data_IF_073843834145
#
_entry.id   IF_073843834145
#
_cell.length_a   1.000
_cell.length_b   1.000
_cell.length_c   1.000
_cell.angle_alpha   90.00
_cell.angle_beta   90.00
_cell.angle_gamma   90.00
#
_symmetry.space_group_name_H-M   'P 1'
#
loop_
_entity.id
_entity.type
_entity.pdbx_description
1 polymer ?
#
# COMPACT_ATOMS: atom_id res chain seq x y z
N UNK A 1 -52.62 47.35 -49.58
CA UNK A 1 -53.11 46.08 -49.07
C UNK A 1 -51.28 45.76 -48.77
N UNK A 2 -51.35 45.64 -47.16
CA UNK A 2 -50.27 45.63 -46.51
C UNK A 2 -49.66 44.34 -46.64
N UNK A 3 -48.37 43.87 -46.85
CA UNK A 3 -47.62 42.54 -46.27
C UNK A 3 -47.62 42.89 -44.88
N UNK A 4 -47.63 42.02 -43.98
CA UNK A 4 -47.30 41.64 -42.82
C UNK A 4 -46.51 40.26 -42.62
N UNK A 5 -45.21 40.42 -42.50
CA UNK A 5 -44.05 39.07 -42.17
C UNK A 5 -44.63 38.67 -40.73
N UNK A 6 -44.09 37.09 -40.53
CA UNK A 6 -44.44 36.52 -39.48
C UNK A 6 -43.18 37.09 -38.48
N UNK A 7 -43.45 36.53 -37.43
CA UNK A 7 -42.35 36.77 -36.67
C UNK A 7 -42.07 35.12 -35.88
N UNK A 8 -40.41 34.61 -36.22
CA UNK A 8 -39.96 33.71 -35.29
C UNK A 8 -40.02 34.34 -33.91
N UNK A 9 -40.95 33.68 -33.24
CA UNK A 9 -40.43 33.40 -31.47
C UNK A 9 -40.65 32.34 -30.75
N UNK A 10 -39.32 31.88 -31.18
CA UNK A 10 -38.72 31.20 -29.69
C UNK A 10 -37.52 30.07 -30.18
N UNK A 11 -36.48 31.52 -29.30
CA UNK A 11 -35.19 30.38 -28.36
C UNK A 11 -35.51 29.56 -28.07
N UNK A 12 -35.46 28.72 -28.34
CA UNK A 12 -34.75 27.18 -27.63
C UNK A 12 -34.00 27.31 -26.89
N UNK A 13 -33.62 27.73 -25.83
CA UNK A 13 -32.84 27.98 -24.81
C UNK A 13 -32.97 26.09 -24.76
N UNK A 14 -31.80 25.07 -24.93
CA UNK A 14 -31.90 23.78 -24.26
C UNK A 14 -31.79 23.67 -22.70
N UNK A 15 -32.30 24.06 -21.92
CA UNK A 15 -32.62 24.36 -20.63
C UNK A 15 -31.97 23.09 -19.61
N UNK A 16 -31.31 22.22 -20.47
CA UNK A 16 -30.18 20.76 -19.62
C UNK A 16 -28.89 20.83 -19.72
N UNK A 17 -27.95 21.65 -19.29
CA UNK A 17 -27.09 21.45 -18.52
C UNK A 17 -27.42 20.19 -17.51
N UNK A 18 -27.13 18.87 -18.06
CA UNK A 18 -27.19 17.83 -16.89
C UNK A 18 -25.67 18.22 -16.49
N UNK A 19 -25.99 18.43 -15.01
CA UNK A 19 -25.21 19.13 -14.04
C UNK A 19 -25.08 17.81 -13.70
N UNK A 20 -23.78 16.71 -14.47
CA UNK A 20 -23.59 15.34 -13.99
C UNK A 20 -23.06 15.70 -12.18
N UNK A 21 -23.86 14.60 -11.48
CA UNK A 21 -23.72 14.37 -10.61
C UNK A 21 -21.91 13.99 -10.34
N UNK A 22 -21.63 14.97 -9.28
CA UNK A 22 -20.12 14.81 -8.99
C UNK A 22 -20.00 13.88 -7.75
N UNK A 23 -19.98 12.26 -8.48
CA UNK A 23 -19.70 11.28 -7.90
C UNK A 23 -18.24 11.41 -6.96
N UNK A 24 -18.07 11.04 -6.12
CA UNK A 24 -16.70 10.65 -5.51
C UNK A 24 -15.68 9.88 -6.49
N UNK A 25 -16.12 8.82 -7.30
CA UNK A 25 -15.31 8.65 -8.30
C UNK A 25 -15.63 9.19 -9.86
N UNK A 26 -16.09 9.92 -9.90
CA UNK A 26 -16.28 11.28 -10.83
C UNK A 26 -14.86 12.62 -10.61
N UNK A 27 -15.23 12.52 -9.74
CA UNK A 27 -14.07 13.48 -8.40
C UNK A 27 -12.28 12.70 -8.91
N UNK A 28 -12.43 11.45 -8.35
CA UNK A 28 -11.07 11.14 -8.25
C UNK A 28 -10.40 10.63 -9.36
N UNK A 29 -11.70 10.81 -10.64
CA UNK A 29 -11.62 10.07 -11.74
C UNK A 29 -10.21 11.36 -12.43
N UNK A 30 -11.18 12.92 -12.07
CA UNK A 30 -10.75 13.97 -12.75
C UNK A 30 -9.34 14.52 -11.87
N UNK A 31 -9.08 13.98 -10.94
CA UNK A 31 -7.74 13.50 -10.23
C UNK A 31 -7.08 13.36 -10.19
N UNK A 32 -7.26 11.78 -10.53
CA UNK A 32 -6.22 10.98 -11.51
C UNK A 32 -5.98 11.92 -12.51
N UNK A 33 -6.58 12.03 -13.08
CA UNK A 33 -5.77 12.87 -14.61
C UNK A 33 -5.52 14.21 -14.87
N UNK A 34 -5.62 14.60 -13.50
CA UNK A 34 -4.77 16.16 -13.62
C UNK A 34 -3.52 15.84 -12.27
N UNK A 35 -3.19 14.72 -11.93
CA UNK A 35 -2.52 14.54 -10.98
C UNK A 35 -1.41 15.42 -10.67
N UNK A 36 -0.52 16.20 -12.13
CA UNK A 36 0.15 17.14 -11.71
C UNK A 36 -0.17 18.74 -10.97
N UNK A 37 -1.07 19.06 -11.41
CA UNK A 37 -2.20 20.38 -10.98
C UNK A 37 -2.23 20.03 -9.44
N UNK A 38 -3.09 18.66 -9.40
CA UNK A 38 -3.61 18.67 -7.69
C UNK A 38 -2.67 18.05 -6.93
N UNK A 39 -1.60 17.53 -7.43
CA UNK A 39 -0.68 16.59 -6.12
C UNK A 39 -0.09 17.53 -4.56
N UNK A 40 0.19 18.53 -5.46
CA UNK A 40 0.80 19.60 -4.56
C UNK A 40 0.04 19.79 -3.02
N UNK A 41 -1.19 20.09 -3.49
CA UNK A 41 -2.22 20.25 -2.63
C UNK A 41 -2.94 18.88 -1.54
N UNK A 42 -2.89 17.89 -2.35
CA UNK A 42 -3.20 16.68 -1.80
C UNK A 42 -1.89 16.14 -1.15
N UNK A 43 -0.36 16.09 -1.10
CA UNK A 43 0.27 15.83 -0.48
C UNK A 43 0.47 16.08 0.72
N UNK A 44 0.39 17.92 0.51
CA UNK A 44 0.13 18.48 1.77
C UNK A 44 -0.78 18.59 2.65
N UNK A 45 -2.04 18.18 2.42
CA UNK A 45 -3.16 17.21 3.25
C UNK A 45 -2.77 16.18 3.94
N UNK A 46 -2.01 15.13 3.04
CA UNK A 46 -1.78 13.88 3.39
C UNK A 46 -0.53 14.51 4.38
N UNK A 47 0.37 14.55 4.49
CA UNK A 47 1.33 15.30 5.72
C UNK A 47 0.62 16.05 6.58
N UNK A 48 -0.19 16.72 6.81
CA UNK A 48 -0.99 17.12 7.84
C UNK A 48 -1.39 16.07 8.61
N UNK A 49 -2.58 15.32 8.01
CA UNK A 49 -3.01 14.01 8.33
C UNK A 49 -2.20 13.62 8.76
N UNK A 50 -1.11 13.09 8.60
CA UNK A 50 0.05 11.86 9.04
C UNK A 50 0.79 12.65 10.18
N UNK A 51 0.70 13.52 10.34
CA UNK A 51 1.01 14.84 11.77
C UNK A 51 -0.02 14.94 12.91
N UNK A 52 -1.02 14.24 12.85
CA UNK A 52 -1.82 14.32 13.95
C UNK A 52 -3.16 15.25 13.56
N UNK A 53 -3.20 15.74 11.74
CA UNK A 53 -3.63 16.97 11.86
C UNK A 53 -5.03 15.96 11.38
N UNK A 54 -5.88 15.34 11.57
CA UNK A 54 -6.74 13.90 11.13
C UNK A 54 -7.98 14.87 10.48
N UNK A 55 -8.08 16.09 10.81
CA UNK A 55 -9.37 17.23 10.54
C UNK A 55 -8.53 17.69 8.78
N UNK A 56 -7.67 17.39 8.18
CA UNK A 56 -6.97 17.85 7.14
C UNK A 56 -7.77 16.99 6.32
N UNK A 57 -7.97 15.54 6.24
CA UNK A 57 -8.58 14.54 5.41
C UNK A 57 -9.59 14.04 5.94
N UNK A 58 -11.08 13.62 5.78
CA UNK A 58 -11.62 12.91 6.44
C UNK A 58 -11.09 11.10 5.77
N UNK A 59 -11.48 10.23 6.55
CA UNK A 59 -11.17 8.74 5.99
C UNK A 59 -10.88 8.19 4.92
N UNK A 60 -11.74 8.62 3.91
CA UNK A 60 -12.26 8.80 2.44
C UNK A 60 -11.30 9.03 1.64
N UNK A 61 -11.13 10.58 1.87
CA UNK A 61 -10.33 11.52 1.30
C UNK A 61 -8.85 10.79 1.53
N UNK A 62 -8.74 10.18 3.05
CA UNK A 62 -7.43 10.16 2.93
C UNK A 62 -6.75 8.69 2.06
N UNK A 63 -7.70 7.65 2.03
CA UNK A 63 -7.74 6.36 1.39
C UNK A 63 -7.55 6.99 0.17
N UNK A 64 -8.18 7.47 -0.60
CA UNK A 64 -8.08 7.64 -2.13
C UNK A 64 -7.09 8.39 -2.37
N UNK A 65 -6.23 9.50 -1.54
CA UNK A 65 -5.10 10.19 -1.22
C UNK A 65 -3.87 9.21 -1.38
N UNK A 66 -3.71 8.43 -0.52
CA UNK A 66 -2.74 7.74 -0.58
C UNK A 66 -3.00 6.12 -1.88
N UNK A 67 -3.82 5.74 -1.80
CA UNK A 67 -3.78 5.08 -2.99
C UNK A 67 -3.61 5.72 -5.01
N UNK A 68 -4.02 7.24 -4.81
CA UNK A 68 -3.51 7.55 -5.93
C UNK A 68 -2.35 8.18 -6.17
N UNK A 69 -1.15 8.99 -5.06
CA UNK A 69 0.05 8.86 -4.97
C UNK A 69 0.52 7.03 -5.10
N UNK A 70 0.46 6.17 -5.29
CA UNK A 70 0.20 4.75 -5.05
C UNK A 70 0.32 4.66 -6.70
N UNK A 71 -0.54 5.14 -7.10
CA UNK A 71 -0.76 4.69 -8.65
C UNK A 71 0.08 5.80 -9.85
N UNK A 72 0.13 6.74 -9.11
CA UNK A 72 0.64 7.74 -9.93
C UNK A 72 2.55 7.41 -9.31
N UNK A 73 2.82 6.94 -8.72
CA UNK A 73 3.93 6.58 -8.43
C UNK A 73 5.11 7.70 -7.41
N UNK A 74 4.17 8.91 -6.98
CA UNK A 74 4.57 9.99 -6.72
C UNK A 74 5.06 10.00 -5.03
N UNK A 75 6.62 10.41 -5.36
CA UNK A 75 7.64 9.65 -4.01
C UNK A 75 7.45 10.68 -3.21
N UNK A 76 7.26 11.94 -3.38
CA UNK A 76 6.76 12.60 -1.91
C UNK A 76 6.02 12.37 -1.02
N UNK A 77 5.06 11.07 -1.43
CA UNK A 77 4.18 10.22 -0.39
C UNK A 77 5.20 9.32 0.09
N UNK A 78 6.66 8.46 -0.25
CA UNK A 78 7.13 8.00 0.76
C UNK A 78 7.47 7.88 1.95
N UNK A 79 7.52 9.08 2.27
CA UNK A 79 8.09 9.40 4.25
C UNK A 79 6.91 9.71 4.56
N UNK A 80 5.51 10.01 4.11
CA UNK A 80 4.52 10.41 5.04
C UNK A 80 3.84 9.04 4.86
N UNK A 81 3.99 8.10 3.99
CA UNK A 81 3.11 6.81 4.16
C UNK A 81 4.08 5.88 5.11
N UNK A 82 5.24 6.30 5.18
CA UNK A 82 6.09 5.20 6.33
C UNK A 82 5.82 5.90 7.81
N UNK A 83 5.47 7.23 7.59
CA UNK A 83 4.92 7.97 9.22
C UNK A 83 3.86 7.44 9.34
N UNK A 84 2.98 7.49 8.38
CA UNK A 84 1.98 6.93 8.97
C UNK A 84 2.01 4.84 9.37
N UNK A 85 2.88 4.20 8.83
CA UNK A 85 3.06 3.14 9.47
C UNK A 85 3.77 3.17 11.05
N UNK A 86 4.56 3.89 10.86
CA UNK A 86 5.52 3.93 12.05
C UNK A 86 4.33 4.43 13.17
N UNK A 87 3.57 4.98 12.95
CA UNK A 87 2.37 6.06 14.10
C UNK A 87 1.42 5.85 13.88
N UNK A 88 0.75 5.08 13.22
CA UNK A 88 -0.79 5.50 12.94
C UNK A 88 -1.34 3.46 13.57
N UNK A 89 -1.32 3.18 14.67
CA UNK A 89 -1.72 2.55 15.21
C UNK A 89 -3.36 1.88 14.92
N UNK A 90 -3.92 3.05 14.36
CA UNK A 90 -5.92 3.16 14.01
C UNK A 90 -5.39 3.30 12.66
N UNK A 91 -4.60 2.80 11.76
CA UNK A 91 -4.77 3.31 10.24
C UNK A 91 -5.40 2.16 9.61
N UNK A 92 -5.75 0.92 10.01
CA UNK A 92 -6.26 0.07 9.77
C UNK A 92 -7.92 0.89 9.38
N UNK A 93 -8.29 1.65 10.47
CA UNK A 93 -9.71 2.06 10.52
C UNK A 93 -10.42 3.00 9.22
N UNK A 94 -9.10 3.63 8.68
CA UNK A 94 -9.43 4.06 7.34
C UNK A 94 -8.92 3.35 6.25
N UNK A 95 -7.63 2.91 6.17
CA UNK A 95 -7.54 1.66 5.11
C UNK A 95 -8.21 0.73 4.96
N UNK A 96 -8.56 0.10 6.01
CA UNK A 96 -9.28 -1.72 5.89
C UNK A 96 -8.61 -2.11 5.39
N UNK A 97 -9.12 -3.38 4.62
CA UNK A 97 -8.22 -4.39 3.90
C UNK A 97 -6.99 -3.83 3.22
N UNK A 98 -6.79 -2.42 2.72
CA UNK A 98 -5.95 -2.07 1.83
C UNK A 98 -4.61 -2.10 2.24
N UNK A 99 -4.60 -2.25 4.00
CA UNK A 99 -3.57 -1.81 4.98
C UNK A 99 -2.63 -3.57 4.33
N UNK A 100 -3.35 -4.66 3.73
CA UNK A 100 -2.70 -5.83 3.62
C UNK A 100 -2.93 -5.89 1.94
N UNK A 101 -3.60 -5.43 1.41
CA UNK A 101 -3.60 -5.77 -0.10
C UNK A 101 -2.89 -5.07 -0.80
N UNK A 102 -3.35 -3.39 -0.69
CA UNK A 102 -2.45 -2.31 -1.77
C UNK A 102 -1.38 -1.57 -1.40
N UNK A 103 -1.63 -1.52 0.20
CA UNK A 103 -0.37 -0.69 0.72
C UNK A 103 0.97 -1.24 0.52
N UNK A 104 1.64 -2.50 0.02
CA UNK A 104 2.89 -3.01 -0.42
C UNK A 104 3.40 -2.46 -1.65
N UNK A 105 2.03 -2.26 -2.56
CA UNK A 105 2.13 -2.02 -3.75
C UNK A 105 2.28 -0.18 -4.07
N UNK A 106 1.75 0.74 -3.05
CA UNK A 106 1.72 1.93 -2.62
C UNK A 106 3.03 2.34 -2.54
N UNK A 107 3.71 1.40 -1.93
CA UNK A 107 4.83 1.28 -1.10
C UNK A 107 5.69 1.35 -2.06
N UNK A 108 5.78 0.39 -2.97
CA UNK A 108 6.77 -0.04 -4.09
C UNK A 108 7.01 0.86 -5.14
N UNK A 109 5.84 2.21 -5.31
CA UNK A 109 5.59 2.83 -6.64
C UNK A 109 6.38 3.98 -5.83
N UNK A 110 5.96 4.45 -4.39
CA UNK A 110 6.14 5.83 -4.36
C UNK A 110 7.84 5.85 -3.75
N UNK A 111 8.37 4.33 -3.78
CA UNK A 111 9.37 4.22 -2.63
C UNK A 111 11.19 5.35 -3.91
N UNK A 112 11.48 6.05 -2.34
CA UNK A 112 12.46 7.24 -2.96
C UNK A 112 13.57 6.90 -2.69
N UNK A 113 13.85 5.68 -3.12
CA UNK A 113 15.32 5.54 -3.30
C UNK A 113 15.55 5.02 -1.38
N UNK A 114 15.21 5.33 -0.53
CA UNK A 114 15.96 5.60 0.73
C UNK A 114 15.23 4.35 1.86
N UNK A 115 15.69 2.99 2.22
CA UNK A 115 15.20 2.11 2.70
C UNK A 115 15.75 2.24 4.09
N UNK A 116 15.96 3.08 4.36
CA UNK A 116 15.80 3.64 5.67
C UNK A 116 14.64 4.01 6.46
N UNK A 117 13.53 4.76 5.88
CA UNK A 117 11.92 5.15 6.54
C UNK A 117 11.37 3.89 6.32
N UNK A 118 11.50 2.99 5.53
CA UNK A 118 10.59 1.84 5.59
C UNK A 118 11.23 0.87 6.78
N UNK A 119 12.50 0.53 6.78
CA UNK A 119 12.92 -0.02 7.89
C UNK A 119 12.70 0.47 9.36
N UNK A 120 12.31 2.02 9.93
CA UNK A 120 12.16 2.27 10.96
C UNK A 120 10.38 2.28 10.75
N UNK A 121 9.60 1.89 10.29
CA UNK A 121 7.75 1.82 9.89
C UNK A 121 8.10 0.31 10.25
N UNK A 122 8.76 -0.71 9.68
CA UNK A 122 8.74 -1.62 10.03
C UNK A 122 8.83 -2.54 11.45
N UNK A 123 9.59 -1.55 12.49
CA UNK A 123 10.29 -2.16 13.64
C UNK A 123 9.68 -1.11 14.91
N UNK A 124 8.16 -0.20 14.31
CA UNK A 124 8.05 0.85 14.91
C UNK A 124 7.45 0.07 16.14
N UNK A 125 7.26 0.23 17.46
CA UNK A 125 6.36 -0.60 18.24
C UNK A 125 4.67 0.04 18.21
N UNK A 126 4.61 0.96 17.92
CA UNK A 126 3.46 1.44 17.80
C UNK A 126 2.09 1.38 16.52
N UNK A 127 3.07 0.91 15.61
CA UNK A 127 2.45 0.83 14.17
C UNK A 127 1.55 -0.53 14.25
N UNK A 128 0.18 -0.09 13.52
CA UNK A 128 -0.40 -1.61 13.18
C UNK A 128 0.67 -2.75 12.70
N UNK A 129 0.06 -3.66 12.97
CA UNK A 129 0.87 -4.93 12.67
C UNK A 129 0.55 -5.41 11.53
N UNK A 130 -0.18 -5.45 11.02
CA UNK A 130 -0.27 -5.27 9.11
C UNK A 130 0.22 -4.59 8.44
N UNK A 131 0.30 -3.09 8.71
CA UNK A 131 0.89 -2.06 7.71
C UNK A 131 2.55 -2.54 8.64
N UNK A 132 3.00 -2.75 9.62
CA UNK A 132 4.44 -3.10 9.66
C UNK A 132 4.49 -4.37 9.05
N UNK A 133 3.86 -5.23 8.58
CA UNK A 133 3.71 -6.29 7.87
C UNK A 133 3.84 -5.85 6.43
N UNK A 134 3.23 -5.15 5.98
CA UNK A 134 3.03 -4.55 4.56
C UNK A 134 4.27 -4.32 4.47
N UNK A 135 4.92 -3.23 5.01
CA UNK A 135 6.10 -2.58 4.52
C UNK A 135 7.54 -3.12 4.40
N UNK A 136 7.36 -4.53 5.32
CA UNK A 136 8.35 -5.56 5.63
C UNK A 136 8.03 -6.51 4.08
N UNK A 137 6.80 -6.50 3.09
CA UNK A 137 6.70 -6.91 2.45
C UNK A 137 7.29 -6.15 1.32
N UNK A 138 6.81 -5.32 0.91
CA UNK A 138 7.00 -4.11 0.10
C UNK A 138 8.56 -3.90 0.78
N UNK A 139 9.87 -4.08 1.39
CA UNK A 139 11.03 -3.94 1.69
C UNK A 139 11.63 -4.80 0.88
N UNK A 140 11.26 -6.27 0.86
CA UNK A 140 11.87 -7.14 0.73
C UNK A 140 11.63 -7.19 -0.99
N UNK A 141 10.28 -7.12 -1.61
CA UNK A 141 10.36 -6.90 -3.09
C UNK A 141 10.91 -5.84 -3.82
N UNK A 142 11.30 -4.74 -2.75
CA UNK A 142 12.52 -3.31 -3.46
C UNK A 142 13.74 -4.03 -3.43
N UNK A 143 14.53 -4.49 -2.69
CA UNK A 143 15.60 -5.44 -2.33
C UNK A 143 15.48 -6.28 -3.37
N UNK A 144 14.99 -7.17 -4.38
CA UNK A 144 14.97 -7.72 -4.95
C UNK A 144 15.40 -7.16 -6.29
N UNK A 145 13.82 -6.36 -6.42
CA UNK A 145 13.87 -5.82 -7.82
C UNK A 145 14.28 -4.32 -8.15
N UNK A 146 14.88 -4.16 -6.84
CA UNK A 146 15.36 -2.74 -7.54
C UNK A 146 16.66 -2.28 -6.78
N UNK A 147 17.29 -3.47 -6.08
CA UNK A 147 18.39 -3.06 -4.91
C UNK A 147 18.46 -2.37 -4.07
N UNK A 148 17.06 -2.04 -3.53
CA UNK A 148 17.40 -1.15 -2.32
C UNK A 148 17.94 -1.30 -1.15
N UNK A 149 18.69 -2.33 -0.64
CA UNK A 149 19.57 -2.60 -0.29
C UNK A 149 20.28 -3.97 -0.56
N UNK A 150 21.64 -4.27 -0.29
CA UNK A 150 22.40 -5.49 -0.38
C UNK A 150 21.51 -6.65 0.22
N UNK A 151 21.97 -8.14 -0.54
CA UNK A 151 21.48 -9.24 0.49
C UNK A 151 22.21 -9.12 1.77
N UNK A 152 23.11 -9.06 2.08
CA UNK A 152 23.81 -8.92 3.48
C UNK A 152 22.99 -8.22 4.30
N UNK A 153 22.81 -6.51 3.88
CA UNK A 153 21.78 -6.05 5.02
C UNK A 153 20.82 -5.90 5.08
N UNK A 154 20.17 -6.89 4.26
CA UNK A 154 18.84 -7.39 4.39
C UNK A 154 18.30 -8.80 5.23
N UNK A 155 19.37 -9.48 5.22
CA UNK A 155 19.83 -10.51 5.87
C UNK A 155 20.19 -10.04 7.55
N UNK A 156 21.03 -8.99 7.53
CA UNK A 156 21.59 -8.53 9.15
C UNK A 156 19.81 -7.92 9.50
N UNK A 157 19.12 -7.01 8.51
CA UNK A 157 18.16 -6.34 8.92
C UNK A 157 17.18 -7.43 9.55
N UNK A 158 16.63 -8.35 8.68
CA UNK A 158 15.82 -9.55 9.23
C UNK A 158 16.49 -10.46 10.42
N UNK A 159 17.40 -10.66 10.48
CA UNK A 159 17.99 -11.07 11.86
C UNK A 159 17.81 -10.01 13.27
N UNK A 160 18.35 -8.95 12.76
CA UNK A 160 17.51 -8.08 13.84
C UNK A 160 16.30 -7.67 14.59
N UNK A 161 15.36 -7.53 13.31
CA UNK A 161 14.12 -7.74 13.58
C UNK A 161 13.70 -9.12 14.49
N UNK A 162 13.85 -10.22 14.21
CA UNK A 162 13.48 -11.31 14.56
C UNK A 162 13.96 -11.21 16.43
N UNK A 163 15.55 -10.51 16.60
CA UNK A 163 15.55 -9.99 18.07
C UNK A 163 15.28 -9.16 18.65
N UNK A 164 14.93 -7.68 18.27
CA UNK A 164 14.85 -6.52 19.06
C UNK A 164 13.21 -6.31 18.82
N UNK A 165 12.69 -6.66 17.97
CA UNK A 165 11.00 -6.41 17.36
C UNK A 165 9.86 -6.87 18.97
N UNK A 166 9.44 -6.62 19.15
CA UNK A 166 8.03 -5.95 20.39
C UNK A 166 7.37 -5.72 19.75
N UNK A 167 5.46 -6.64 20.23
CA UNK A 167 5.63 -7.36 21.14
C UNK A 167 6.09 -8.71 20.98
N UNK A 168 6.55 -9.59 21.72
CA UNK A 168 7.19 -11.04 21.64
C UNK A 168 5.96 -12.17 21.37
N UNK A 169 5.22 -12.06 20.59
CA UNK A 169 3.60 -12.76 20.66
C UNK A 169 3.73 -13.17 19.09
N UNK A 170 2.39 -13.62 19.19
CA UNK A 170 1.52 -14.16 17.90
C UNK A 170 1.55 -12.96 17.12
N UNK A 171 1.62 -12.67 15.95
CA UNK A 171 1.77 -11.76 14.84
C UNK A 171 1.92 -11.90 13.70
N UNK A 172 1.13 -11.11 12.59
CA UNK A 172 1.26 -11.40 11.28
C UNK A 172 2.32 -11.05 10.47
N UNK A 173 3.09 -9.99 11.27
CA UNK A 173 4.70 -9.79 11.09
C UNK A 173 5.87 -10.35 11.30
N UNK A 174 6.03 -11.67 11.98
CA UNK A 174 6.45 -12.94 11.98
C UNK A 174 6.11 -14.19 11.27
N UNK A 175 5.11 -13.80 10.65
CA UNK A 175 4.85 -14.98 9.22
C UNK A 175 5.09 -14.07 7.79
N UNK A 176 4.90 -12.80 8.19
CA UNK A 176 5.81 -12.09 6.82
C UNK A 176 7.35 -12.11 6.80
N UNK A 177 7.76 -12.08 7.68
CA UNK A 177 9.00 -12.50 7.97
C UNK A 177 9.74 -13.49 7.63
N UNK A 178 8.68 -14.60 7.38
CA UNK A 178 9.36 -15.84 7.70
C UNK A 178 9.09 -15.91 5.73
N UNK A 179 7.93 -15.42 5.27
CA UNK A 179 7.43 -15.27 3.80
C UNK A 179 8.98 -14.27 3.28
N UNK A 180 9.23 -13.52 3.11
CA UNK A 180 10.32 -12.29 2.69
C UNK A 180 11.69 -13.22 2.81
N UNK A 181 11.59 -14.17 3.84
CA UNK A 181 13.32 -14.40 4.39
C UNK A 181 13.37 -15.67 2.84
N UNK A 182 12.16 -15.99 2.60
CA UNK A 182 12.20 -17.26 1.56
C UNK A 182 12.15 -17.10 0.56
N UNK A 183 10.60 -15.53 -0.21
CA UNK A 183 10.90 -15.12 -1.19
C UNK A 183 12.28 -14.77 -1.84
N UNK A 184 13.30 -14.02 -0.62
CA UNK A 184 14.80 -13.71 -0.90
C UNK A 184 15.43 -15.11 -0.99
N UNK A 185 15.05 -16.10 -0.93
CA UNK A 185 16.50 -17.36 -0.81
C UNK A 185 16.94 -17.26 0.09
N UNK A 186 16.58 -16.64 0.97
CA UNK A 186 17.59 -16.94 2.25
C UNK A 186 17.33 -17.82 3.26
N UNK A 187 18.04 -19.12 2.65
CA UNK A 187 18.09 -20.33 3.74
C UNK A 187 18.36 -20.68 4.67
N UNK A 188 19.62 -19.39 4.89
CA UNK A 188 20.02 -19.59 6.57
C UNK A 188 19.10 -19.24 7.69
N UNK A 189 17.95 -18.42 6.91
CA UNK A 189 16.53 -18.31 8.16
C UNK A 189 16.21 -19.47 8.51
N UNK A 190 15.81 -20.52 7.59
CA UNK A 190 14.85 -21.42 8.15
C UNK A 190 14.98 -21.84 9.65
N UNK A 191 16.23 -22.11 10.18
CA UNK A 191 16.10 -22.22 11.61
C UNK A 191 15.42 -21.36 12.37
N UNK A 192 15.53 -19.85 12.17
CA UNK A 192 14.63 -19.29 12.91
C UNK A 192 13.32 -19.46 12.40
N UNK A 193 12.98 -19.64 11.54
CA UNK A 193 11.58 -19.93 10.82
C UNK A 193 10.39 -21.19 11.60
N UNK A 194 11.41 -21.96 12.25
CA UNK A 194 11.08 -23.57 13.24
C UNK A 194 10.91 -23.01 14.41
N UNK A 195 11.87 -21.82 14.70
CA UNK A 195 12.13 -21.64 16.11
C UNK A 195 10.96 -20.46 16.48
N UNK A 196 9.92 -19.87 15.68
CA UNK A 196 8.71 -18.90 15.63
C UNK A 196 7.65 -19.97 15.37
N UNK A 197 7.70 -21.05 14.88
CA UNK A 197 6.41 -21.94 14.92
C UNK A 197 6.51 -22.87 16.07
N UNK A 198 7.75 -23.19 16.55
CA UNK A 198 7.69 -23.62 17.90
C UNK A 198 6.63 -22.89 18.92
N UNK A 199 7.33 -21.78 19.05
CA UNK A 199 7.21 -20.31 19.52
C UNK A 199 5.48 -20.12 20.01
N UNK A 200 4.76 -20.85 18.63
CA UNK A 200 2.97 -20.22 18.58
C UNK A 200 3.19 -18.35 18.14
N UNK A 201 4.50 -17.98 17.07
CA UNK A 201 4.25 -17.07 16.94
C UNK A 201 4.07 -16.68 15.14
N UNK A 202 3.56 -17.90 14.43
CA UNK A 202 3.07 -18.35 13.09
C UNK A 202 2.06 -19.36 13.73
N UNK A 203 0.69 -19.09 13.66
CA UNK A 203 -0.07 -20.15 13.88
C UNK A 203 0.29 -21.16 13.06
N UNK A 204 -0.20 -22.41 13.56
CA UNK A 204 0.04 -23.80 13.01
C UNK A 204 -1.02 -23.86 12.25
N UNK A 205 -0.25 -24.20 10.62
CA UNK A 205 -0.88 -23.80 9.48
C UNK A 205 -1.31 -23.08 8.42
N UNK A 206 -0.61 -21.25 8.90
CA UNK A 206 -0.05 -20.46 8.19
C UNK A 206 0.74 -20.38 7.05
N UNK A 207 1.78 -20.55 7.85
CA UNK A 207 3.58 -20.50 6.85
C UNK A 207 4.42 -21.63 8.31
N UNK A 208 4.96 -22.72 7.67
CA UNK A 208 6.14 -23.73 8.18
C UNK A 208 7.07 -23.43 7.32
N UNK A 209 8.12 -24.73 8.06
CA UNK A 209 9.44 -24.57 7.74
C UNK A 209 8.91 -25.24 5.97
N UNK A 210 8.08 -25.90 5.76
CA UNK A 210 7.46 -26.90 4.62
C UNK A 210 7.14 -25.60 3.32
N UNK A 211 6.53 -25.10 3.92
CA UNK A 211 6.40 -23.95 3.05
C UNK A 211 7.44 -22.88 2.75
N UNK A 212 8.56 -22.36 3.77
CA UNK A 212 9.64 -21.85 3.23
C UNK A 212 10.21 -22.73 2.43
N UNK A 213 10.59 -24.13 2.77
CA UNK A 213 11.60 -24.84 1.54
C UNK A 213 11.24 -24.83 0.23
N UNK A 214 9.66 -24.67 0.19
CA UNK A 214 8.63 -24.81 -1.15
C UNK A 214 8.93 -23.74 -1.69
N UNK A 215 9.20 -22.59 -1.02
CA UNK A 215 9.42 -21.11 -1.44
C UNK A 215 10.74 -20.58 -1.71
N UNK A 216 11.68 -21.12 -1.39
CA UNK A 216 13.03 -21.08 -1.56
C UNK A 216 13.22 -21.94 -3.11
N UNK A 217 12.49 -23.05 -3.26
CA UNK A 217 12.81 -23.41 -4.32
C UNK A 217 11.72 -23.25 -5.44
N UNK A 218 10.69 -22.06 -5.32
CA UNK A 218 9.99 -21.22 -6.42
C UNK A 218 10.69 -19.91 -6.92
N UNK A 219 11.74 -19.44 -5.64
CA UNK A 219 12.22 -18.21 -5.77
C UNK A 219 14.08 -18.65 -6.57
N UNK A 220 14.19 -19.99 -6.57
CA UNK A 220 14.98 -20.41 -7.22
C UNK A 220 15.02 -20.68 -8.58
N UNK A 221 14.00 -21.28 -9.06
CA UNK A 221 13.36 -21.64 -10.50
C UNK A 221 13.44 -20.15 -11.20
N UNK A 222 12.94 -19.09 -10.53
CA UNK A 222 12.67 -17.91 -11.59
C UNK A 222 13.78 -17.15 -11.68
N UNK A 223 14.38 -16.67 -13.02
CA UNK A 223 15.41 -15.90 -13.36
C UNK A 223 15.44 -14.60 -12.64
N UNK A 224 14.22 -14.26 -12.49
CA UNK A 224 13.91 -12.67 -12.06
C UNK A 224 13.92 -12.75 -10.83
N UNK A 225 14.25 -13.81 -10.06
CA UNK A 225 13.47 -13.95 -8.45
C UNK A 225 12.78 -13.56 -7.29
N UNK A 226 11.53 -13.45 -8.34
CA UNK A 226 10.69 -12.41 -7.96
C UNK A 226 9.40 -12.97 -7.54
N UNK A 227 9.21 -14.50 -8.39
CA UNK A 227 8.16 -15.84 -8.52
C UNK A 227 7.39 -15.62 -6.69
N UNK A 228 8.59 -15.89 -5.61
CA UNK A 228 8.19 -15.58 -4.36
C UNK A 228 7.39 -14.47 -4.22
N UNK A 229 7.20 -13.21 -4.50
CA UNK A 229 6.60 -12.06 -4.21
C UNK A 229 5.14 -12.16 -4.99
N UNK A 230 5.10 -12.62 -6.26
CA UNK A 230 4.09 -12.92 -7.16
C UNK A 230 2.87 -13.95 -6.04
N UNK A 231 3.64 -15.28 -5.66
CA UNK A 231 2.66 -15.70 -4.98
C UNK A 231 2.09 -14.97 -3.70
N UNK A 232 2.24 -14.32 -3.64
CA UNK A 232 1.99 -13.30 -2.06
C UNK A 232 1.00 -12.45 -2.45
N UNK A 233 0.90 -12.07 -3.93
CA UNK A 233 0.27 -10.72 -4.70
C UNK A 233 1.48 -9.33 -4.36
N UNK A 234 2.46 -9.76 -3.79
CA UNK A 234 3.42 -8.50 -3.55
C UNK A 234 3.98 -7.89 -5.19
N UNK A 235 3.49 -6.87 -5.31
CA UNK A 235 3.54 -6.11 -6.68
C UNK A 235 3.40 -4.17 -6.86
N UNK A 236 3.86 -3.63 -7.78
CA UNK A 236 3.60 -2.36 -8.04
C UNK A 236 2.43 -2.06 -7.62
N UNK A 237 1.73 -0.90 -7.43
CA UNK A 237 -0.01 -0.92 -7.62
C UNK A 237 0.19 0.13 -8.94
N UNK A 238 -0.49 -0.46 -9.70
CA UNK A 238 -0.58 -0.01 -11.32
C UNK A 238 -1.75 0.33 -11.51
N UNK A 239 -2.99 -0.50 -10.91
CA UNK A 239 -4.32 0.24 -11.17
C UNK A 239 -5.30 0.15 -9.37
N UNK A 240 -5.04 1.92 -9.35
CA UNK A 240 -5.91 1.97 -7.68
C UNK A 240 -7.29 1.92 -7.96
N UNK A 241 -7.40 2.36 -8.87
CA UNK A 241 -9.18 2.50 -9.41
C UNK A 241 -9.82 1.37 -9.25
N UNK A 242 -8.89 -0.28 -9.59
CA UNK A 242 -9.83 -1.09 -9.39
C UNK A 242 -9.97 -1.56 -7.76
N UNK A 243 -9.06 -1.10 -7.09
CA UNK A 243 -8.92 -1.30 -5.73
C UNK A 243 -9.64 0.01 -4.82
N UNK A 244 -10.12 1.29 -5.62
CA UNK A 244 -11.25 2.21 -4.81
C UNK A 244 -12.90 1.51 -5.26
N UNK A 245 -12.49 0.94 -6.11
CA UNK A 245 -14.30 0.41 -6.49
C UNK A 245 -14.88 -0.48 -5.67
N UNK A 246 -13.79 -1.17 -5.03
CA UNK A 246 -13.97 -2.35 -4.38
C UNK A 246 -15.03 -2.14 -3.07
N UNK A 247 -14.08 -1.01 -2.53
CA UNK A 247 -14.66 -0.28 -1.14
C UNK A 247 -15.95 0.36 -1.40
N UNK A 248 -16.78 1.27 -2.36
CA UNK A 248 -18.10 1.64 -3.00
C UNK A 248 -19.29 0.52 -2.29
N UNK A 249 -18.45 -0.44 -2.98
CA UNK A 249 -19.73 -2.01 -3.45
C UNK A 249 -20.12 -2.05 -1.21
N UNK A 250 -19.19 -1.75 -0.28
CA UNK A 250 -19.46 -2.16 0.97
C UNK A 250 -19.94 -1.03 1.55
N UNK A 251 -19.84 0.08 1.44
CA UNK A 251 -20.88 1.55 1.65
C UNK A 251 -22.00 1.33 1.19
N UNK A 252 -22.52 0.48 0.45
CA UNK A 252 -23.78 0.82 0.38
C UNK A 252 -25.14 -0.46 0.38
N UNK A 253 -24.54 -0.84 1.86
CA UNK A 253 -25.13 -1.94 2.20
C UNK A 253 -25.83 -1.31 3.49
#
# INVERSE_FOLDING_TARGET
>A
MLMVSEPPDSCHVPDHVEVQPHTPQSALRRTSSDWDGAAARLIKRLHAFASGRRDSLSSSDAFAVVHLCGEKGDVRAHAIVCRLIANDDGIADWLGDAVTETLPGILIKTFDGHAARLRAAVVSPVGDPFARASALAALGYLVRARGAMTDAAMRAFLRRVRRDVLPRRESILWMTWATVAANLGYESLRPEVATLQRAGFIPGGDFGVEDFDARIGLTRSDASGLAGFAADLIAPLDDAQSALRWTDSRTAS
#
